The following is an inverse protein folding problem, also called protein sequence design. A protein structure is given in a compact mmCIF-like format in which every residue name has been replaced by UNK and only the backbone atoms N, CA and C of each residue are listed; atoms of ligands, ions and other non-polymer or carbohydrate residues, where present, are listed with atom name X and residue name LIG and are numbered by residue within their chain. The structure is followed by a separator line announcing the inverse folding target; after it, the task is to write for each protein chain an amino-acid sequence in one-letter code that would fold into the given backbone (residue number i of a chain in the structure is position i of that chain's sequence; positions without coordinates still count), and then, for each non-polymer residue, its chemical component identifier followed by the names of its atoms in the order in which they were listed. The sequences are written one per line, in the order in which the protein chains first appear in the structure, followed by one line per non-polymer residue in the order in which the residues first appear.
data_IF_575215407941
#
_entry.id   IF_575215407941
#
_cell.length_a   1.000
_cell.length_b   1.000
_cell.length_c   1.000
_cell.angle_alpha   90.00
_cell.angle_beta   90.00
_cell.angle_gamma   90.00
#
_symmetry.space_group_name_H-M   'P 1'
#
loop_
_entity.id
_entity.type
_entity.pdbx_description
1 polymer ?
#
# COMPACT_ATOMS: atom_id res chain seq x y z
N UNK A 1 19.82 -7.19 -4.51
CA UNK A 1 19.11 -6.21 -4.67
C UNK A 1 18.21 -6.36 -3.23
N UNK A 2 17.19 -4.79 -3.00
CA UNK A 2 16.57 -4.62 -1.57
C UNK A 2 15.22 -5.38 -2.15
N UNK A 3 15.23 -6.86 -1.83
CA UNK A 3 13.79 -7.61 -2.05
C UNK A 3 12.67 -6.84 -1.42
N UNK A 4 12.53 -5.79 -0.39
CA UNK A 4 11.55 -5.15 0.17
C UNK A 4 10.89 -4.49 -0.17
N UNK A 5 11.62 -3.63 -1.55
CA UNK A 5 11.01 -3.15 -2.83
C UNK A 5 9.95 -2.86 -3.17
N UNK A 6 9.72 -4.82 -3.52
CA UNK A 6 8.55 -5.62 -4.19
C UNK A 6 7.32 -5.32 -3.40
N UNK A 7 7.62 -4.84 -2.29
CA UNK A 7 6.50 -4.71 -1.24
C UNK A 7 5.95 -3.53 -1.26
N UNK A 8 7.41 -2.62 -0.84
CA UNK A 8 7.49 -1.18 -0.20
C UNK A 8 6.87 -0.27 -1.32
N UNK A 9 7.18 -0.60 -2.63
CA UNK A 9 6.86 0.52 -3.88
C UNK A 9 5.42 0.35 -3.96
N UNK A 10 4.67 -0.64 -4.45
CA UNK A 10 3.44 -0.93 -4.92
C UNK A 10 2.56 -0.21 -3.64
N UNK A 11 2.98 -0.54 -2.52
CA UNK A 11 2.24 -0.31 -1.05
C UNK A 11 1.95 1.11 -1.15
N UNK A 12 2.92 2.10 -1.57
CA UNK A 12 3.27 3.28 -1.81
C UNK A 12 2.40 3.69 -2.67
N UNK A 13 2.34 3.43 -3.59
CA UNK A 13 1.98 3.78 -4.89
C UNK A 13 0.26 3.36 -4.68
N UNK A 14 -0.03 2.40 -4.42
CA UNK A 14 -1.72 2.09 -4.47
C UNK A 14 -2.14 2.84 -3.15
N UNK A 15 -1.25 3.31 -1.84
CA UNK A 15 -1.84 3.96 -0.92
C UNK A 15 -1.71 5.46 -1.68
N UNK A 16 -0.92 6.25 -2.00
CA UNK A 16 -0.65 7.62 -2.90
C UNK A 16 -1.88 7.96 -4.35
N UNK A 17 -2.63 6.33 -4.70
CA UNK A 17 -3.55 7.05 -5.66
C UNK A 17 -4.46 6.83 -5.14
N UNK A 18 -5.10 6.05 -4.18
CA UNK A 18 -6.55 5.72 -3.12
C UNK A 18 -6.46 7.21 -2.57
N UNK A 19 -5.48 7.91 -2.03
CA UNK A 19 -5.33 9.33 -1.61
C UNK A 19 -5.49 9.92 -2.54
N UNK A 20 -4.99 10.15 -3.58
CA UNK A 20 -5.27 11.12 -4.84
C UNK A 20 -6.62 11.22 -5.00
N UNK A 21 -7.44 9.97 -4.95
CA UNK A 21 -8.80 9.86 -5.98
C UNK A 21 -9.67 10.28 -4.29
N UNK A 22 -9.03 10.26 -3.54
CA UNK A 22 -9.85 10.53 -2.08
C UNK A 22 -10.27 12.41 -1.92
N UNK A 23 -9.10 12.71 -2.29
CA UNK A 23 -9.05 14.50 -2.34
C UNK A 23 -9.15 15.13 -3.84
N UNK A 24 -8.93 14.36 -4.55
CA UNK A 24 -9.49 14.81 -6.05
C UNK A 24 -11.23 14.55 -6.18
N UNK A 25 -11.88 13.57 -6.05
CA UNK A 25 -13.26 12.86 -6.35
C UNK A 25 -13.78 12.46 -5.13
N UNK A 26 -12.77 12.46 -3.56
CA UNK A 26 -13.87 12.07 -2.94
C UNK A 26 -14.99 13.55 -2.32
N UNK A 27 -16.22 13.45 -1.98
CA UNK A 27 -17.70 14.59 -1.16
C UNK A 27 -16.97 14.77 -0.05
N UNK A 28 -15.60 15.41 0.38
CA UNK A 28 -14.75 15.38 1.89
C UNK A 28 -15.05 17.22 2.21
N UNK A 29 -15.88 17.52 3.23
CA UNK A 29 -15.80 18.88 3.60
C UNK A 29 -13.99 19.54 3.67
N UNK A 30 -13.79 20.74 3.37
CA UNK A 30 -12.76 21.35 3.36
C UNK A 30 -11.80 20.89 5.06
N UNK A 31 -12.70 21.06 6.48
CA UNK A 31 -11.74 20.60 7.52
C UNK A 31 -11.39 18.78 7.10
N UNK A 32 -11.88 18.20 6.32
CA UNK A 32 -11.73 16.54 6.30
C UNK A 32 -10.66 16.47 5.48
N UNK A 33 -10.44 16.95 4.51
CA UNK A 33 -9.47 17.21 3.08
C UNK A 33 -8.06 17.98 4.10
N UNK A 34 -8.28 18.91 4.94
CA UNK A 34 -7.45 19.52 5.13
C UNK A 34 -6.57 18.16 6.55
N UNK A 35 -7.38 16.85 6.91
CA UNK A 35 -6.67 16.05 7.85
C UNK A 35 -6.41 15.22 7.02
N UNK A 36 -6.83 14.65 6.10
CA UNK A 36 -6.07 13.88 4.62
C UNK A 36 -5.07 14.57 4.12
N UNK A 37 -4.71 15.94 3.72
CA UNK A 37 -3.40 16.54 3.89
C UNK A 37 -2.30 16.10 4.85
N UNK A 38 -2.47 16.03 6.35
CA UNK A 38 -1.76 16.22 7.41
C UNK A 38 -1.18 14.28 7.50
N UNK A 39 -2.12 13.44 6.80
CA UNK A 39 -1.42 12.06 6.74
C UNK A 39 -0.55 12.18 5.49
N UNK A 40 -0.51 12.64 4.62
CA UNK A 40 0.42 12.96 3.31
C UNK A 40 2.31 12.57 3.53
N UNK A 41 2.53 13.09 4.50
CA UNK A 41 3.73 13.20 5.33
C UNK A 41 4.38 11.86 5.77
N UNK A 42 3.37 10.72 6.13
CA UNK A 42 3.12 9.32 6.30
C UNK A 42 4.26 8.60 4.83
N UNK A 43 2.97 9.02 3.59
CA UNK A 43 4.32 8.27 2.72
C UNK A 43 5.05 9.17 1.93
N UNK A 44 5.67 10.31 2.52
CA UNK A 44 6.94 10.42 2.15
C UNK A 44 8.24 9.44 3.09
N UNK A 45 8.16 9.91 4.22
CA UNK A 45 8.69 8.65 5.09
C UNK A 45 8.58 7.37 4.31
N UNK A 46 7.89 6.83 3.92
CA UNK A 46 7.98 5.80 3.00
C UNK A 46 8.56 5.76 1.57
N UNK A 47 8.61 6.81 0.75
CA UNK A 47 9.57 7.12 -0.31
C UNK A 47 10.82 7.28 -0.03
N UNK A 48 11.23 7.86 1.16
CA UNK A 48 12.30 8.35 1.62
C UNK A 48 13.09 6.66 2.02
N UNK A 49 12.35 5.67 2.68
CA UNK A 49 13.04 4.80 2.60
C UNK A 49 13.05 3.70 1.36
N UNK A 50 12.23 3.48 0.27
CA UNK A 50 12.42 3.30 -0.92
C UNK A 50 14.00 4.34 -1.76
N UNK A 51 14.08 5.65 -1.42
CA UNK A 51 14.75 6.15 -2.12
C UNK A 51 16.58 5.91 -1.58
N UNK A 52 16.16 5.06 -0.24
CA UNK A 52 17.64 4.81 0.01
C UNK A 52 18.24 3.33 -0.75
N UNK A 53 17.23 2.62 -1.36
CA UNK A 53 17.70 1.61 -2.39
C UNK A 53 17.57 1.42 -3.64
N UNK A 54 16.73 2.43 -4.02
CA UNK A 54 16.04 3.07 -5.49
C UNK A 54 16.17 4.77 -5.11
N UNK A 55 17.22 5.41 -5.93
CA UNK A 55 17.33 6.92 -6.13
C UNK A 55 16.45 7.16 -6.51
N UNK A 56 15.52 6.73 -7.97
CA UNK A 56 14.66 7.37 -8.31
C UNK A 56 13.36 7.42 -7.87
N UNK A 57 12.91 6.79 -6.57
CA UNK A 57 12.18 7.10 -5.96
C UNK A 57 12.23 8.13 -4.71
N UNK A 58 13.43 9.23 -5.39
CA UNK A 58 13.33 10.74 -5.11
C UNK A 58 12.38 11.73 -5.48
N UNK A 59 12.32 11.35 -6.88
CA UNK A 59 11.37 12.17 -8.33
C UNK A 59 10.01 11.83 -7.40
N UNK A 60 9.15 10.58 -6.94
CA UNK A 60 8.15 10.93 -5.98
C UNK A 60 7.74 11.47 -4.91
N UNK A 61 8.93 11.03 -4.16
CA UNK A 61 9.13 12.29 -2.70
C UNK A 61 9.20 13.28 -3.10
N UNK A 62 10.34 14.21 -3.92
CA UNK A 62 10.31 15.73 -3.93
C UNK A 62 8.91 16.13 -4.46
N UNK A 63 7.92 15.35 -5.27
CA UNK A 63 6.56 15.71 -6.21
C UNK A 63 5.85 16.12 -5.46
N UNK A 64 5.65 14.65 -4.35
CA UNK A 64 4.89 14.84 -2.96
C UNK A 64 5.01 15.81 -1.94
N UNK A 65 6.14 15.89 -1.61
CA UNK A 65 6.83 17.17 -0.86
C UNK A 65 6.17 18.42 -1.19
N UNK A 66 6.53 18.84 -2.46
CA UNK A 66 6.39 19.79 -2.64
C UNK A 66 4.73 20.09 -2.86
N UNK A 67 4.28 19.26 -3.20
CA UNK A 67 2.50 19.44 -3.27
C UNK A 67 2.04 19.56 -1.73
N UNK A 68 2.90 18.64 -1.08
CA UNK A 68 2.21 18.75 0.81
C UNK A 68 2.41 20.19 1.47
N UNK A 69 3.79 20.78 0.66
CA UNK A 69 4.07 21.91 1.64
C UNK A 69 3.20 23.15 0.61
N UNK A 70 2.94 23.12 -0.69
CA UNK A 70 2.16 23.98 -1.19
C UNK A 70 0.79 24.21 -1.02
N UNK A 71 0.13 23.29 -0.84
CA UNK A 71 -1.37 23.25 -0.08
C UNK A 71 -1.40 24.05 1.03
N UNK A 72 -2.22 25.51 0.81
CA UNK A 72 -2.97 25.99 1.95
C UNK A 72 -4.34 25.29 2.26
N UNK A 73 -4.45 24.89 3.41
CA UNK A 73 -5.13 23.29 4.15
C UNK A 73 -6.39 24.75 4.96
N UNK A 74 -6.77 25.78 4.84
CA UNK A 74 -7.83 26.68 4.97
C UNK A 74 -9.15 26.43 5.09
N UNK A 75 -10.35 27.02 4.99
CA UNK A 75 -11.77 27.07 5.44
C UNK A 75 -12.15 27.54 3.98
N UNK A 76 -11.44 28.04 3.04
CA UNK A 76 -11.70 28.60 2.01
C UNK A 76 -11.08 27.41 0.74
N UNK A 77 -11.78 26.69 -0.10
CA UNK A 77 -11.58 26.34 -1.16
C UNK A 77 -10.16 25.60 -1.65
N UNK A 78 -9.82 24.76 -2.02
CA UNK A 78 -8.56 23.80 -2.94
C UNK A 78 -7.81 25.35 -3.87
N UNK A 79 -6.30 25.41 -3.27
CA UNK A 79 -5.40 25.72 -3.48
C UNK A 79 -3.85 25.09 -3.36
N UNK A 80 -3.91 23.71 -4.05
CA UNK A 80 -2.71 23.07 -4.25
C UNK A 80 -2.60 22.54 -5.33
N UNK A 81 -1.22 22.67 -5.60
CA UNK A 81 -0.86 22.19 -7.50
C UNK A 81 -1.12 20.84 -7.87
N UNK A 82 -2.45 20.28 -8.19
CA UNK A 82 -3.08 19.73 -8.62
C UNK A 82 -2.60 18.96 -9.73
N UNK A 83 -1.93 19.90 -10.17
CA UNK A 83 -1.01 18.87 -11.64
C UNK A 83 0.21 18.05 -11.13
N UNK A 84 1.26 18.74 -9.79
CA UNK A 84 1.92 17.78 -9.36
C UNK A 84 1.90 16.52 -8.30
N UNK A 85 0.47 16.31 -8.20
CA UNK A 85 0.02 15.66 -7.06
C UNK A 85 -0.14 14.41 -7.90
N UNK A 86 -1.03 14.82 -9.07
CA UNK A 86 -1.03 13.21 -10.37
C UNK A 86 0.41 13.43 -11.11
N UNK A 87 1.34 14.20 -11.32
CA UNK A 87 3.10 14.13 -11.65
C UNK A 87 3.34 13.29 -10.59
N UNK A 88 3.11 13.02 -9.44
CA UNK A 88 4.00 12.43 -8.36
C UNK A 88 3.27 11.11 -8.01
N UNK A 89 1.88 10.74 -8.78
CA UNK A 89 1.28 9.36 -9.04
C UNK A 89 1.47 8.62 -10.24
N UNK A 90 2.46 9.63 -11.40
CA UNK A 90 2.59 8.86 -12.76
C UNK A 90 4.35 8.48 -12.39
N UNK A 91 5.28 9.25 -11.11
CA UNK A 91 6.41 9.04 -11.13
C UNK A 91 6.28 7.83 -10.01
N UNK A 92 5.27 8.33 -9.26
CA UNK A 92 5.83 6.68 -8.39
C UNK A 92 5.25 5.58 -8.74
N UNK A 93 4.63 5.49 -10.31
CA UNK A 93 4.28 4.03 -10.89
C UNK A 93 5.22 3.93 -11.60
N UNK A 94 6.28 5.07 -12.45
CA UNK A 94 7.01 4.99 -12.87
C UNK A 94 8.51 4.61 -12.07
N UNK A 95 8.65 4.63 -10.77
CA UNK A 95 9.72 4.16 -10.01
C UNK A 95 8.79 2.17 -9.96
N UNK A 96 8.19 1.89 -9.82
CA UNK A 96 7.23 0.59 -10.00
C UNK A 96 7.83 -0.14 -11.82
N UNK A 97 7.84 0.68 -12.52
CA UNK A 97 8.10 0.08 -13.58
C UNK A 97 9.46 -0.50 -13.39
N UNK A 98 10.30 0.59 -12.87
CA UNK A 98 11.47 0.35 -12.68
C UNK A 98 12.36 -0.37 -12.24
N UNK A 99 11.58 -1.52 -11.48
CA UNK A 99 11.54 -2.41 -9.97
C UNK A 99 11.40 -3.92 -11.58
N UNK A 100 10.41 -3.91 -12.26
CA UNK A 100 10.00 -5.00 -12.84
C UNK A 100 10.97 -5.96 -13.98
N UNK A 101 12.59 -4.83 -14.63
CA UNK A 101 13.33 -6.04 -15.20
C UNK A 101 14.08 -6.92 -14.01
N UNK A 102 14.14 -6.33 -12.71
CA UNK A 102 14.96 -6.93 -12.08
C UNK A 102 14.16 -8.13 -11.42
N UNK A 103 12.55 -8.21 -11.72
CA UNK A 103 11.72 -9.37 -11.16
C UNK A 103 11.35 -10.70 -11.75
N UNK A 104 11.34 -11.76 -12.14
CA UNK A 104 10.42 -12.98 -13.00
C UNK A 104 9.18 -12.61 -13.08
N UNK A 105 8.63 -13.40 -13.58
CA UNK A 105 7.51 -13.05 -13.91
C UNK A 105 6.01 -13.27 -12.89
N UNK A 106 5.93 -14.62 -12.68
CA UNK A 106 5.15 -14.55 -11.34
C UNK A 106 5.77 -13.32 -10.05
N UNK A 107 7.07 -12.77 -9.96
CA UNK A 107 7.17 -11.89 -8.62
C UNK A 107 6.68 -11.07 -9.38
N UNK A 108 6.27 -10.30 -10.68
CA UNK A 108 5.73 -9.41 -11.18
C UNK A 108 4.49 -9.31 -10.87
N UNK A 109 3.63 -10.66 -11.17
CA UNK A 109 2.27 -10.54 -10.64
C UNK A 109 1.90 -10.52 -9.18
N UNK A 110 2.68 -10.88 -8.53
CA UNK A 110 2.68 -10.77 -6.81
C UNK A 110 2.82 -9.19 -6.47
N UNK A 111 4.19 -8.50 -7.32
CA UNK A 111 4.17 -7.11 -6.94
C UNK A 111 3.05 -6.05 -7.44
N UNK A 112 2.08 -6.34 -8.97
CA UNK A 112 1.27 -5.81 -8.85
C UNK A 112 0.34 -5.87 -8.26
N UNK A 113 -0.10 -7.27 -7.35
CA UNK A 113 -0.76 -7.44 -7.20
C UNK A 113 -1.07 -6.64 -5.66
N UNK A 114 0.56 -6.49 -5.24
CA UNK A 114 0.92 -5.88 -4.00
C UNK A 114 0.29 -4.40 -4.20
N UNK A 115 -0.08 -3.66 -5.39
CA UNK A 115 -0.28 -2.09 -5.12
C UNK A 115 -1.92 -2.05 -4.44
N UNK A 116 -2.68 -3.05 -4.96
CA UNK A 116 -4.02 -2.94 -4.13
C UNK A 116 -3.89 -3.79 -3.16
N UNK A 117 -3.44 -4.76 -2.49
CA UNK A 117 -3.26 -5.26 -1.49
C UNK A 117 -2.93 -4.37 -0.18
N UNK A 118 -1.74 -3.71 -0.39
CA UNK A 118 -0.49 -3.36 0.96
C UNK A 118 -1.37 -1.77 0.90
N UNK A 119 -1.61 -1.17 -0.58
CA UNK A 119 -1.77 -0.38 -0.82
C UNK A 119 -3.10 0.38 -0.14
N UNK A 120 -4.07 -0.30 -0.68
CA UNK A 120 -5.69 -0.64 0.43
C UNK A 120 -5.49 -0.37 1.99
N UNK A 121 -4.52 -1.37 2.36
CA UNK A 121 -4.04 -1.31 3.58
C UNK A 121 -3.91 -0.05 4.33
N UNK A 122 -2.89 0.26 3.75
CA UNK A 122 -1.96 1.91 4.35
C UNK A 122 -2.73 2.72 3.90
N UNK A 123 -3.59 2.73 2.95
CA UNK A 123 -4.94 4.23 2.34
C UNK A 123 -5.66 3.91 3.53
N UNK A 124 -6.66 2.70 4.43
CA UNK A 124 -7.46 2.25 4.91
C UNK A 124 -6.80 3.17 6.38
N UNK A 125 -5.80 2.49 6.98
CA UNK A 125 -5.11 3.31 8.13
C UNK A 125 -4.73 4.77 7.81
N UNK A 126 -4.28 5.62 6.66
CA UNK A 126 -4.07 6.65 6.72
C UNK A 126 -5.65 7.85 6.40
N UNK A 127 -6.72 7.24 6.21
CA UNK A 127 -8.21 7.37 5.89
C UNK A 127 -8.45 7.49 7.03
N UNK A 128 -8.81 6.36 8.20
CA UNK A 128 -9.22 6.25 9.71
C UNK A 128 -8.96 7.20 10.51
N UNK A 129 -7.00 7.49 10.39
CA UNK A 129 -6.44 8.66 11.40
C UNK A 129 -7.19 9.58 10.97
N UNK A 130 -7.16 10.20 9.64
CA UNK A 130 -7.94 11.49 8.57
C UNK A 130 -9.25 11.77 9.28
N UNK A 131 -9.82 10.73 10.21
CA UNK A 131 -11.64 10.34 10.09
C UNK A 131 -12.31 10.60 9.36
N UNK A 132 -12.02 10.51 8.36
CA UNK A 132 -12.94 10.36 7.20
C UNK A 132 -14.38 9.94 7.08
N UNK A 133 -15.84 10.53 6.80
CA UNK A 133 -16.91 10.00 6.81
C UNK A 133 -17.39 8.84 5.53
N UNK A 134 -16.11 8.63 4.71
CA UNK A 134 -16.39 7.95 3.49
C UNK A 134 -16.69 6.26 3.95
N UNK A 135 -17.53 6.05 4.03
CA UNK A 135 -18.11 4.71 4.45
C UNK A 135 -17.80 3.36 3.72
N UNK A 136 -18.37 3.89 2.35
CA UNK A 136 -17.97 2.98 1.16
C UNK A 136 -16.79 2.40 1.29
N UNK A 137 -15.40 3.41 1.20
CA UNK A 137 -14.46 2.98 1.95
C UNK A 137 -13.50 1.82 2.82
N UNK A 138 -14.32 2.12 3.80
CA UNK A 138 -14.15 1.21 5.03
C UNK A 138 -14.65 0.03 4.62
N UNK A 139 -15.44 -0.22 3.63
CA UNK A 139 -16.03 -1.47 3.14
C UNK A 139 -15.41 -2.33 1.72
N UNK A 140 -15.26 -1.26 0.72
CA UNK A 140 -14.30 -1.61 -0.11
C UNK A 140 -12.70 -1.59 -0.35
N UNK A 141 -11.66 -0.86 0.48
CA UNK A 141 -10.28 -1.57 0.67
C UNK A 141 -10.55 -2.70 1.21
N UNK A 142 -10.87 -3.53 2.17
CA UNK A 142 -10.90 -4.71 2.82
C UNK A 142 -11.30 -5.76 2.26
N UNK A 143 -12.20 -5.17 1.16
CA UNK A 143 -12.72 -6.02 -0.13
C UNK A 143 -11.81 -6.69 -1.50
N UNK A 144 -11.18 -5.37 -1.86
CA UNK A 144 -9.90 -5.47 -2.70
C UNK A 144 -9.02 -6.01 -2.08
N UNK A 145 -8.56 -6.06 -0.92
CA UNK A 145 -7.45 -6.89 0.06
C UNK A 145 -7.92 -8.68 -0.03
N UNK A 146 -8.75 -8.68 0.26
CA UNK A 146 -9.04 -9.88 0.43
C UNK A 146 -9.39 -10.93 -1.35
N UNK A 147 -9.53 -10.31 -2.16
CA UNK A 147 -9.30 -10.40 -4.03
C UNK A 147 -8.10 -10.84 -4.05
N UNK A 148 -7.04 -9.65 -3.57
CA UNK A 148 -6.01 -9.42 -4.02
C UNK A 148 -4.85 -10.31 -3.11
N UNK A 149 -5.16 -11.26 -1.64
CA UNK A 149 -4.70 -11.71 -1.23
C UNK A 149 -4.40 -13.11 -1.89
N UNK A 150 -5.73 -13.54 -2.75
CA UNK A 150 -5.69 -14.80 -3.34
C UNK A 150 -5.67 -14.89 -4.72
N UNK A 151 -5.01 -13.74 -5.36
CA UNK A 151 -4.51 -13.59 -6.18
C UNK A 151 -3.15 -13.73 -6.10
N UNK A 152 -2.47 -13.30 -4.75
CA UNK A 152 -0.75 -13.17 -4.29
C UNK A 152 -0.68 -14.84 -4.17
N UNK A 153 -1.60 -15.33 -3.26
CA UNK A 153 -1.25 -16.82 -3.18
C UNK A 153 -1.63 -17.62 -4.54
N UNK A 154 -2.42 -17.47 -5.57
CA UNK A 154 -1.99 -18.14 -7.05
C UNK A 154 -0.52 -17.98 -7.43
N UNK A 155 -0.06 -16.75 -7.01
CA UNK A 155 1.11 -16.47 -7.93
C UNK A 155 2.05 -16.75 -7.13
N UNK A 156 2.09 -17.37 -5.68
CA UNK A 156 2.65 -17.69 -4.69
C UNK A 156 3.64 -19.08 -5.19
N UNK A 157 2.05 -19.77 -5.34
CA UNK A 157 2.22 -21.09 -5.68
C UNK A 157 2.58 -21.07 -7.32
N UNK A 158 2.66 -20.60 -8.37
CA UNK A 158 3.62 -20.55 -9.84
C UNK A 158 4.51 -20.08 -9.47
N UNK A 159 5.20 -19.16 -8.21
CA UNK A 159 6.47 -18.74 -7.96
C UNK A 159 7.37 -20.33 -7.62
N UNK A 160 6.62 -20.87 -6.33
CA UNK A 160 7.20 -21.66 -5.61
C UNK A 160 6.98 -23.44 -6.63
N UNK A 161 6.40 -23.35 -8.35
CA UNK A 161 6.70 -24.24 -9.17
C UNK A 161 7.92 -23.87 -9.86
N UNK A 162 8.18 -23.12 -10.07
CA UNK A 162 9.41 -22.48 -10.36
C UNK A 162 10.48 -22.56 -10.13
N UNK A 163 10.64 -23.01 -8.42
CA UNK A 163 11.86 -22.88 -7.28
C UNK A 163 11.40 -24.36 -7.11
N UNK A 164 13.11 -24.94 -7.63
CA UNK A 164 13.20 -26.16 -7.25
C UNK A 164 12.92 -26.94 -6.02
N UNK A 165 12.35 -27.91 -5.70
CA UNK A 165 12.41 -29.02 -4.84
C UNK A 165 13.11 -28.65 -3.72
N UNK A 166 14.49 -28.71 -3.70
CA UNK A 166 15.46 -28.70 -2.63
C UNK A 166 14.96 -27.12 -1.87
N UNK A 167 15.24 -26.14 -2.55
CA UNK A 167 15.05 -24.87 -2.49
C UNK A 167 13.58 -24.46 -1.72
N UNK A 168 12.65 -25.10 -2.70
CA UNK A 168 11.11 -24.92 -1.58
C UNK A 168 11.15 -25.70 -0.50
N UNK A 169 12.05 -26.48 -0.28
CA UNK A 169 11.89 -27.28 1.40
C UNK A 169 12.57 -26.78 2.44
N UNK A 170 14.03 -25.75 1.72
CA UNK A 170 14.33 -24.91 2.73
C UNK A 170 14.06 -23.84 3.74
N UNK A 171 12.83 -23.12 2.27
CA UNK A 171 11.73 -21.72 3.19
C UNK A 171 10.56 -22.25 3.68
N UNK A 172 10.29 -23.75 3.71
CA UNK A 172 8.37 -24.09 3.91
C UNK A 172 8.03 -23.73 5.13
N UNK A 173 9.01 -23.25 5.93
CA UNK A 173 8.43 -23.23 7.57
C UNK A 173 7.87 -21.33 7.21
N UNK A 174 9.33 -20.57 6.25
CA UNK A 174 8.63 -19.12 6.14
C UNK A 174 7.52 -19.05 4.97
N UNK A 175 7.46 -19.49 4.74
CA UNK A 175 6.04 -19.83 3.34
C UNK A 175 4.83 -19.98 4.06
N UNK A 176 4.81 -21.07 4.82
CA UNK A 176 3.56 -21.55 5.65
C UNK A 176 3.48 -20.08 6.55
N UNK A 177 4.18 -20.05 7.38
CA UNK A 177 4.07 -18.87 8.35
C UNK A 177 3.45 -17.14 7.76
N UNK A 178 4.13 -16.73 6.24
CA UNK A 178 3.52 -16.19 5.52
C UNK A 178 2.05 -16.14 5.37
N UNK A 179 1.74 -17.33 4.49
CA UNK A 179 0.48 -17.78 4.78
C UNK A 179 -0.39 -17.10 5.80
N UNK A 180 -0.09 -18.22 6.74
CA UNK A 180 -0.89 -17.85 8.11
C UNK A 180 -1.34 -16.18 8.38
N UNK A 181 0.28 -15.54 8.37
CA UNK A 181 -0.09 -14.14 8.77
C UNK A 181 -0.91 -13.18 7.98
N UNK A 182 -0.85 -13.82 6.59
CA UNK A 182 -1.57 -13.02 5.62
C UNK A 182 -2.99 -13.10 6.29
N UNK A 183 -3.46 -14.28 6.14
CA UNK A 183 -5.09 -14.96 6.88
C UNK A 183 -5.22 -14.00 7.63
N UNK A 184 -4.67 -14.58 9.15
CA UNK A 184 -4.54 -13.64 10.24
C UNK A 184 -4.63 -11.93 10.04
N UNK A 185 -3.65 -11.16 9.20
CA UNK A 185 -3.81 -9.62 9.05
C UNK A 185 -5.24 -9.60 7.72
N UNK A 186 -5.55 -10.54 7.16
CA UNK A 186 -7.33 -10.24 6.46
C UNK A 186 -8.19 -10.19 7.61
N UNK A 187 -8.04 -11.30 8.45
CA UNK A 187 -9.29 -11.28 9.36
C UNK A 187 -9.02 -10.15 10.43
N UNK A 188 -7.97 -9.67 11.04
CA UNK A 188 -8.01 -8.50 11.61
C UNK A 188 -8.59 -7.25 11.23
N UNK A 189 -8.21 -7.04 9.64
CA UNK A 189 -8.41 -5.89 9.10
C UNK A 189 -9.52 -6.10 8.79
N UNK A 190 -10.62 -7.26 8.36
CA UNK A 190 -12.38 -6.92 8.17
C UNK A 190 -12.83 -7.30 9.35
N UNK A 191 -12.27 -7.65 10.64
CA UNK A 191 -13.00 -7.80 11.58
C UNK A 191 -14.25 -6.82 11.76
N UNK A 192 -13.93 -5.27 11.45
CA UNK A 192 -14.66 -4.31 12.24
C UNK A 192 -16.23 -4.46 10.97
N UNK A 193 -16.34 -4.87 9.97
CA UNK A 193 -17.14 -5.69 8.68
C UNK A 193 -17.92 -6.53 9.68
N UNK A 194 -16.81 -7.62 9.84
CA UNK A 194 -17.34 -9.05 10.92
C UNK A 194 -18.45 -8.60 11.63
N UNK A 195 -17.79 -7.93 12.57
CA UNK A 195 -18.60 -7.74 14.06
C UNK A 195 -19.57 -6.32 13.92
N UNK A 196 -19.67 -6.25 12.60
CA UNK A 196 -20.68 -4.40 12.79
C UNK A 196 -20.32 -3.87 12.94
N UNK A 197 -18.72 -3.58 13.33
CA UNK A 197 -18.46 -2.42 14.22
C UNK A 197 -17.76 -1.46 13.39
N UNK A 198 -17.62 0.00 14.00
CA UNK A 198 -16.97 0.84 13.39
C UNK A 198 -15.79 0.35 13.15
N UNK A 199 -14.55 0.71 12.21
CA UNK A 199 -13.14 0.54 12.14
C UNK A 199 -12.52 1.08 13.00
N UNK A 200 -12.05 0.44 14.19
CA UNK A 200 -10.74 0.57 15.20
C UNK A 200 -9.51 1.42 14.44
N UNK A 201 -8.90 2.15 14.95
CA UNK A 201 -7.94 2.41 14.02
C UNK A 201 -6.30 1.70 14.81
N UNK A 202 -6.55 1.17 15.80
CA UNK A 202 -5.77 0.16 16.34
C UNK A 202 -5.74 -1.05 15.59
N UNK A 203 -6.92 -1.48 15.70
CA UNK A 203 -7.20 -2.12 14.65
C UNK A 203 -6.49 -2.48 13.17
N UNK A 204 -6.49 -1.41 12.30
CA UNK A 204 -5.79 -1.52 11.21
C UNK A 204 -4.56 -1.48 11.01
N UNK A 205 -3.62 -1.11 12.31
CA UNK A 205 -2.32 -0.79 12.44
C UNK A 205 -1.97 -1.89 12.18
N UNK A 206 -2.82 -3.02 13.54
CA UNK A 206 -2.19 -3.92 13.86
C UNK A 206 -2.25 -5.37 12.40
N UNK A 207 -3.65 -4.69 11.93
CA UNK A 207 -3.64 -5.58 10.42
C UNK A 207 -2.80 -5.65 9.61
N UNK A 208 -2.00 -4.12 9.14
CA UNK A 208 -1.12 -3.76 8.29
C UNK A 208 0.29 -4.32 8.76
N UNK A 209 0.47 -4.01 9.99
CA UNK A 209 1.86 -4.50 11.00
C UNK A 209 1.66 -6.02 10.58
N UNK A 210 0.83 -7.00 11.04
CA UNK A 210 0.77 -8.37 10.53
C UNK A 210 0.84 -8.66 9.01
N UNK A 211 0.11 -8.03 8.34
CA UNK A 211 0.28 -8.22 6.41
C UNK A 211 1.70 -7.72 5.91
N UNK A 212 2.22 -6.68 6.56
CA UNK A 212 3.85 -5.99 6.63
C UNK A 212 4.67 -7.44 7.09
N UNK A 213 4.67 -8.29 8.14
CA UNK A 213 5.28 -9.41 8.49
C UNK A 213 5.27 -10.62 7.67
N UNK A 214 4.15 -10.67 6.99
CA UNK A 214 3.81 -11.60 5.92
C UNK A 214 4.22 -11.20 4.74
N UNK A 215 4.59 -10.34 4.59
CA UNK A 215 5.26 -9.56 3.77
C UNK A 215 7.10 -9.80 3.53
N UNK A 216 7.42 -9.73 4.64
CA UNK A 216 8.64 -9.52 5.01
C UNK A 216 9.36 -11.48 5.17
N UNK A 217 8.46 -12.25 5.26
CA UNK A 217 8.83 -13.69 5.11
C UNK A 217 8.06 -14.22 3.37
N UNK A 218 7.42 -13.38 2.72
CA UNK A 218 6.95 -14.12 1.31
C UNK A 218 8.46 -13.20 0.96
N UNK A 219 9.54 -12.82 1.05
CA UNK A 219 10.71 -12.08 0.54
C UNK A 219 11.80 -13.80 0.49
N UNK A 220 11.45 -14.28 0.74
CA UNK A 220 12.59 -15.99 0.61
C UNK A 220 12.29 -16.20 -0.79
N UNK A 221 11.24 -16.09 -1.58
CA UNK A 221 10.65 -16.21 -2.40
C UNK A 221 11.11 -15.04 -3.65
N UNK A 222 11.96 -14.34 -3.34
CA UNK A 222 12.63 -13.42 -4.38
C UNK A 222 13.91 -13.65 -4.25
#
# INVERSE_FOLDING_TARGET
MAGYLTFLVPALLGAQLILTIVLMKGEICPGQRGRVHKMLPVLLVGWLLAAIAQPLAVLPLLSLAFFTMKVKTGKTRDAGPIKVLYGSDVLAFICWLVLLPTLNMPEIAISLVAIALYGSALAHVLLTFARTRLQAFHRILPFAGFISAILTILFMIWQIMTLGQVTTSHHMIEIITALALMVIGLVIWSGHILLNKKANNWQLVIALVVLMFSAGLQLVLF
#
